data_IF_889975004408
#
_entry.id   IF_889975004408
#
_cell.length_a   1.000
_cell.length_b   1.000
_cell.length_c   1.000
_cell.angle_alpha   90.00
_cell.angle_beta   90.00
_cell.angle_gamma   90.00
#
_symmetry.space_group_name_H-M   'P 1'
#
loop_
_entity.id
_entity.type
_entity.pdbx_description
1 polymer ?
#
# COMPACT_ATOMS: atom_id res chain seq x y z
N UNK A 1 -22.52 2.48 48.93
CA UNK A 1 -21.09 3.12 48.00
C UNK A 1 -21.34 2.27 46.88
N UNK A 2 -21.47 3.05 45.77
CA UNK A 2 -21.48 2.96 44.26
C UNK A 2 -20.09 2.65 43.94
N UNK A 3 -19.82 1.06 43.09
CA UNK A 3 -18.46 0.74 42.27
C UNK A 3 -18.20 1.84 41.62
N UNK A 4 -17.05 2.70 41.55
CA UNK A 4 -16.36 3.60 40.95
C UNK A 4 -16.10 2.97 39.85
N UNK A 5 -17.12 3.07 38.55
CA UNK A 5 -15.93 2.40 37.19
C UNK A 5 -14.63 3.21 36.92
N UNK A 6 -13.58 1.98 36.99
CA UNK A 6 -12.37 2.03 37.04
C UNK A 6 -12.37 2.63 35.39
N UNK A 7 -11.45 4.16 35.07
CA UNK A 7 -11.42 4.78 33.82
C UNK A 7 -10.44 3.76 32.96
N UNK A 8 -9.17 2.90 33.65
CA UNK A 8 -8.43 1.94 33.13
C UNK A 8 -9.07 0.92 31.73
N UNK A 9 -10.56 0.75 32.56
CA UNK A 9 -11.43 -0.25 32.34
C UNK A 9 -12.27 0.13 31.02
N UNK A 10 -12.68 1.34 31.70
CA UNK A 10 -13.45 1.87 30.38
C UNK A 10 -12.51 1.94 28.96
N UNK A 11 -11.41 2.67 29.20
CA UNK A 11 -10.34 3.08 28.31
C UNK A 11 -10.20 1.35 27.53
N UNK A 12 -9.98 0.42 28.42
CA UNK A 12 -9.69 -0.56 27.44
C UNK A 12 -10.97 -1.45 26.90
N UNK A 13 -12.33 -1.28 27.54
CA UNK A 13 -13.11 -1.62 26.21
C UNK A 13 -13.53 -0.98 25.34
N UNK A 14 -13.60 0.33 25.22
CA UNK A 14 -13.26 1.33 24.27
C UNK A 14 -12.40 1.10 23.35
N UNK A 15 -11.37 0.78 23.41
CA UNK A 15 -10.13 -0.15 22.35
C UNK A 15 -11.05 -1.00 21.85
N UNK A 16 -11.53 -2.16 23.47
CA UNK A 16 -11.54 -3.32 22.49
C UNK A 16 -12.86 -3.09 21.47
N UNK A 17 -14.00 -2.25 21.55
CA UNK A 17 -14.79 -1.93 20.80
C UNK A 17 -14.60 -1.23 19.53
N UNK A 18 -14.06 -0.29 19.13
CA UNK A 18 -12.98 -0.18 18.08
C UNK A 18 -12.08 -1.00 17.55
N UNK A 19 -11.83 -2.25 17.98
CA UNK A 19 -11.18 -3.71 17.43
C UNK A 19 -11.65 -4.32 16.18
N UNK A 20 -12.99 -4.19 16.17
CA UNK A 20 -14.32 -4.63 15.28
C UNK A 20 -14.87 -4.08 14.65
N UNK A 21 -15.11 -3.02 14.59
CA UNK A 21 -15.45 -2.50 13.25
C UNK A 21 -14.66 -2.23 11.77
N UNK A 22 -15.01 -2.35 11.41
CA UNK A 22 -14.08 -2.86 9.77
C UNK A 22 -14.35 -1.40 9.00
N UNK A 23 -13.87 -0.46 9.04
CA UNK A 23 -13.56 0.58 7.98
C UNK A 23 -13.65 0.11 6.46
N UNK A 24 -14.28 0.14 5.27
CA UNK A 24 -14.91 0.15 4.07
C UNK A 24 -13.81 1.10 3.46
N UNK A 25 -13.05 0.83 2.38
CA UNK A 25 -12.44 1.59 1.29
C UNK A 25 -12.98 0.62 -0.27
N UNK A 26 -13.40 1.54 -1.30
CA UNK A 26 -13.67 1.08 -2.43
C UNK A 26 -12.63 1.85 -3.16
N UNK A 27 -11.71 0.99 -4.64
CA UNK A 27 -11.39 1.61 -5.56
C UNK A 27 -11.96 1.22 -7.12
N UNK A 28 -12.19 2.14 -7.91
CA UNK A 28 -11.89 1.59 -9.16
C UNK A 28 -10.70 1.67 -10.12
N UNK A 29 -10.28 0.73 -10.46
CA UNK A 29 -8.70 0.27 -10.91
C UNK A 29 -9.18 0.41 -12.37
N UNK A 30 -8.49 0.87 -12.92
CA UNK A 30 -8.30 0.55 -14.43
C UNK A 30 -7.27 -0.48 -14.60
N UNK A 31 -7.64 -1.53 -15.55
CA UNK A 31 -6.48 -3.28 -16.11
C UNK A 31 -7.50 -3.31 -17.72
N UNK A 32 -6.84 -3.95 -18.01
CA UNK A 32 -6.79 -4.77 -19.59
C UNK A 32 -7.99 -4.72 -20.10
N UNK A 33 -9.04 -5.59 -19.07
CA UNK A 33 -10.55 -5.78 -19.53
C UNK A 33 -11.16 -4.71 -19.27
N UNK A 34 -11.29 -3.78 -18.52
CA UNK A 34 -12.12 -2.79 -17.89
C UNK A 34 -11.77 -2.25 -16.52
N UNK A 35 -12.90 -1.59 -15.99
CA UNK A 35 -12.76 -1.71 -14.47
C UNK A 35 -12.66 -2.39 -13.77
N UNK A 36 -12.01 -2.29 -12.56
CA UNK A 36 -12.51 -3.73 -11.43
C UNK A 36 -12.40 -2.87 -10.20
N UNK A 37 -13.65 -3.45 -9.55
CA UNK A 37 -13.77 -2.70 -7.89
C UNK A 37 -13.09 -3.76 -6.87
N UNK A 38 -11.87 -2.86 -6.59
CA UNK A 38 -11.04 -3.92 -5.64
C UNK A 38 -11.18 -3.12 -3.86
N UNK A 39 -11.99 -3.04 -3.32
CA UNK A 39 -12.45 -3.19 -1.65
C UNK A 39 -10.98 -3.47 -0.63
N UNK A 40 -10.74 -2.32 0.28
CA UNK A 40 -9.98 -2.85 1.33
C UNK A 40 -10.84 -2.87 2.67
N UNK A 41 -11.03 -3.74 3.38
CA UNK A 41 -11.25 -3.88 4.69
C UNK A 41 -10.55 -3.63 5.85
N UNK A 42 -10.46 -2.95 7.02
CA UNK A 42 -9.41 -2.45 7.62
C UNK A 42 -9.75 -1.94 9.24
N UNK A 43 -9.03 -2.52 10.19
CA UNK A 43 -8.96 -2.26 11.45
C UNK A 43 -7.84 -2.42 12.51
N UNK A 44 -7.88 -2.03 13.68
CA UNK A 44 -6.48 -1.98 14.26
C UNK A 44 -6.07 -3.34 14.37
N UNK A 45 -6.02 -4.66 13.93
CA UNK A 45 -5.49 -6.31 13.99
C UNK A 45 -5.72 -6.98 12.39
N UNK A 46 -6.88 -6.13 11.56
CA UNK A 46 -6.89 -6.71 10.26
C UNK A 46 -6.97 -6.49 9.20
N UNK A 47 -6.37 -6.61 8.55
CA UNK A 47 -6.60 -6.21 7.03
C UNK A 47 -7.34 -7.34 6.36
N UNK A 48 -8.25 -7.42 5.21
CA UNK A 48 -9.20 -7.96 4.04
C UNK A 48 -8.74 -7.57 3.19
N UNK A 49 -9.22 -8.05 1.88
CA UNK A 49 -8.62 -7.34 0.59
C UNK A 49 -9.39 -8.06 -0.68
N UNK A 50 -10.60 -7.36 -1.33
CA UNK A 50 -11.55 -8.53 -2.04
C UNK A 50 -11.12 -7.36 -3.68
N UNK A 51 -11.02 -8.24 -4.71
CA UNK A 51 -11.32 -7.56 -6.31
C UNK A 51 -11.89 -8.38 -7.11
N UNK A 52 -13.10 -7.55 -7.75
CA UNK A 52 -13.18 -8.14 -9.02
C UNK A 52 -12.58 -8.95 -9.86
N UNK A 53 -11.35 -8.62 -10.20
CA UNK A 53 -11.06 -9.39 -11.02
C UNK A 53 -10.43 -10.85 -10.84
N UNK A 54 -10.85 -11.22 -9.55
CA UNK A 54 -10.84 -13.19 -9.13
C UNK A 54 -9.46 -13.35 -8.66
N UNK A 55 -8.48 -12.33 -8.40
CA UNK A 55 -6.95 -12.46 -8.07
C UNK A 55 -7.66 -12.77 -6.81
N UNK A 56 -7.23 -13.85 -5.74
CA UNK A 56 -7.19 -13.56 -4.51
C UNK A 56 -6.06 -14.23 -4.38
N UNK A 57 -4.97 -13.12 -2.89
CA UNK A 57 -3.81 -13.16 -2.26
C UNK A 57 -2.88 -12.94 -3.83
N UNK A 58 -2.50 -11.98 -3.88
CA UNK A 58 -1.27 -11.32 -4.94
C UNK A 58 -2.28 -10.55 -6.21
N UNK A 59 -2.88 -10.58 -6.06
CA UNK A 59 -3.80 -9.57 -7.09
C UNK A 59 -2.89 -8.17 -6.94
N UNK A 60 -2.62 -8.11 -8.67
CA UNK A 60 -2.10 -6.58 -9.02
C UNK A 60 -2.66 -5.69 -8.17
N UNK A 61 -3.59 -5.45 -8.58
CA UNK A 61 -5.08 -4.16 -8.12
C UNK A 61 -5.07 -4.04 -6.65
N UNK A 62 -5.24 -5.06 -5.86
CA UNK A 62 -4.56 -4.32 -4.87
C UNK A 62 -3.56 -4.40 -4.40
N UNK A 63 -2.38 -5.23 -4.79
CA UNK A 63 -0.77 -4.63 -4.00
C UNK A 63 -0.95 -2.93 -4.87
N UNK A 64 -1.38 -2.30 -5.79
CA UNK A 64 -1.21 -1.14 -6.03
C UNK A 64 -1.60 -0.34 -5.21
N UNK A 65 -3.44 -0.33 -4.49
CA UNK A 65 -3.35 0.17 -3.34
C UNK A 65 -2.72 0.07 -2.22
N UNK A 66 -2.53 -1.23 -1.69
CA UNK A 66 -2.04 -0.74 -0.94
C UNK A 66 -0.33 -0.42 -0.87
N UNK A 67 0.37 -0.78 -2.11
CA UNK A 67 1.67 0.45 -2.46
C UNK A 67 1.22 1.70 -2.04
N UNK A 68 0.68 2.04 -2.67
CA UNK A 68 -0.04 3.89 -2.59
C UNK A 68 0.35 4.05 -3.80
N UNK A 69 0.15 3.40 -5.20
CA UNK A 69 0.22 3.58 -6.24
C UNK A 69 -1.23 3.69 -6.96
N UNK A 70 -1.23 5.01 -7.11
CA UNK A 70 -2.47 5.74 -7.69
C UNK A 70 -2.85 5.92 -9.63
N UNK A 71 -1.60 5.34 -10.20
CA UNK A 71 -1.39 5.25 -11.78
C UNK A 71 -2.93 4.57 -12.30
N UNK A 72 -3.30 3.54 -11.89
CA UNK A 72 -4.29 3.45 -12.46
C UNK A 72 -5.85 3.11 -11.65
N UNK A 73 -5.89 4.14 -10.43
CA UNK A 73 -7.05 3.94 -9.96
C UNK A 73 -8.17 5.23 -10.05
N UNK A 74 -9.20 4.98 -10.66
CA UNK A 74 -9.87 5.98 -11.39
C UNK A 74 -9.79 7.59 -10.20
N UNK A 75 -10.15 8.87 -11.14
CA UNK A 75 -10.35 9.56 -10.18
C UNK A 75 -11.34 9.94 -8.80
N UNK A 76 -12.28 9.30 -9.49
CA UNK A 76 -13.53 9.05 -8.17
C UNK A 76 -12.87 8.32 -7.32
N UNK A 77 -11.88 7.60 -7.18
CA UNK A 77 -11.38 6.51 -6.23
C UNK A 77 -9.91 7.41 -5.45
N UNK A 78 -9.30 7.93 -5.56
CA UNK A 78 -7.99 8.52 -5.81
C UNK A 78 -7.68 9.26 -4.51
N UNK A 79 -9.08 10.37 -4.14
CA UNK A 79 -9.18 11.09 -2.79
C UNK A 79 -8.94 9.79 -1.52
N UNK A 80 -9.53 8.73 -1.77
CA UNK A 80 -9.90 7.54 -0.34
C UNK A 80 -8.04 7.14 0.49
N UNK A 81 -7.40 7.25 -1.08
CA UNK A 81 -6.05 6.87 -1.32
C UNK A 81 -5.10 6.99 -0.16
N UNK A 82 -4.71 8.76 -0.22
CA UNK A 82 -3.93 9.08 1.31
C UNK A 82 -4.32 8.20 2.66
N UNK A 83 -6.31 8.35 2.78
CA UNK A 83 -6.62 8.35 4.21
C UNK A 83 -6.34 6.69 4.27
N UNK A 84 -6.64 5.99 3.24
CA UNK A 84 -6.50 4.15 3.66
C UNK A 84 -4.59 4.20 4.07
N UNK A 85 -3.85 4.60 3.36
CA UNK A 85 -2.05 4.69 3.77
C UNK A 85 -2.20 5.37 5.33
N UNK A 86 -2.60 6.08 5.54
CA UNK A 86 -2.08 6.76 7.16
C UNK A 86 -2.61 6.24 7.55
N UNK A 87 -3.92 5.70 7.85
CA UNK A 87 -4.79 4.47 9.10
C UNK A 87 -4.12 3.24 8.98
N UNK A 88 -3.20 2.70 7.72
CA UNK A 88 -2.75 1.14 7.51
C UNK A 88 -1.34 1.59 8.26
N UNK A 89 -0.21 2.70 8.02
CA UNK A 89 1.08 3.08 8.25
C UNK A 89 0.77 3.40 10.12
N UNK A 90 -0.42 4.02 10.18
CA UNK A 90 -0.68 3.93 11.74
C UNK A 90 -0.46 2.97 13.02
N UNK A 91 -0.72 1.53 12.07
CA UNK A 91 -0.50 0.07 12.90
C UNK A 91 0.81 -0.55 12.39
N UNK A 92 0.98 -1.20 13.32
CA UNK A 92 2.34 -2.30 12.84
C UNK A 92 1.97 -3.59 11.76
N UNK A 93 0.68 -3.69 12.23
CA UNK A 93 0.05 -4.83 11.07
C UNK A 93 0.04 -3.96 9.44
N UNK A 94 -0.78 -3.11 9.48
CA UNK A 94 -0.80 -2.62 8.14
C UNK A 94 0.27 -2.03 7.83
N UNK A 95 1.42 -1.28 8.65
CA UNK A 95 2.98 -1.02 7.97
C UNK A 95 3.75 -2.19 7.24
N UNK A 96 3.30 -3.64 7.91
CA UNK A 96 3.68 -4.38 7.56
C UNK A 96 3.01 -4.50 5.81
N UNK A 97 1.97 -4.83 5.98
CA UNK A 97 1.47 -5.10 4.84
C UNK A 97 1.76 -4.06 3.48
N UNK A 98 1.63 -2.78 3.97
CA UNK A 98 2.21 -1.85 3.08
C UNK A 98 4.01 -2.06 2.23
N UNK A 99 4.70 -2.54 3.76
CA UNK A 99 6.13 -2.58 2.82
C UNK A 99 6.17 -4.31 2.55
N UNK A 100 5.21 -5.14 2.44
CA UNK A 100 5.04 -6.29 1.76
C UNK A 100 4.71 -6.17 0.11
N UNK A 101 3.43 -5.35 0.01
CA UNK A 101 2.41 -4.67 -1.30
C UNK A 101 3.70 -3.95 -1.70
N UNK A 102 4.44 -3.04 -1.63
CA UNK A 102 5.76 -2.40 -1.99
C UNK A 102 6.57 -3.38 -2.68
N UNK A 103 6.95 -3.77 -1.65
CA UNK A 103 8.35 -5.32 -2.17
C UNK A 103 7.83 -5.94 -3.49
N UNK A 104 6.41 -6.72 -3.16
CA UNK A 104 5.98 -7.03 -4.45
C UNK A 104 5.56 -6.51 -5.78
N UNK A 105 5.75 -4.81 -5.63
CA UNK A 105 5.65 -4.21 -6.35
C UNK A 105 6.50 -3.99 -6.96
N UNK A 106 7.67 -4.46 -6.56
CA UNK A 106 9.25 -4.09 -6.95
C UNK A 106 9.08 -2.24 -6.73
N UNK A 107 8.19 -2.35 -5.80
CA UNK A 107 7.98 -0.31 -5.87
C UNK A 107 8.91 -0.31 -4.41
N UNK A 108 10.50 -0.29 -4.64
CA UNK A 108 11.12 0.08 -3.29
C UNK A 108 10.63 1.80 -3.34
N UNK A 109 10.77 2.03 -1.62
CA UNK A 109 10.31 3.30 -1.34
C UNK A 109 11.37 3.78 -0.92
N UNK A 110 12.39 3.48 -0.45
CA UNK A 110 13.57 3.72 -0.09
C UNK A 110 14.86 3.25 -0.92
N UNK A 111 15.56 4.59 -0.95
CA UNK A 111 17.32 4.34 -1.36
C UNK A 111 17.38 3.25 -0.61
N UNK A 112 18.26 1.90 -0.73
CA UNK A 112 19.06 0.89 -0.33
C UNK A 112 20.72 1.74 0.15
N UNK A 113 21.01 2.77 -0.37
CA UNK A 113 22.03 3.20 -0.18
C UNK A 113 21.98 4.50 0.90
N UNK A 114 20.79 5.06 1.30
CA UNK A 114 20.65 6.38 2.00
C UNK A 114 19.06 6.24 2.62
N UNK A 115 18.14 5.92 2.86
CA UNK A 115 16.95 5.44 3.14
C UNK A 115 15.74 6.46 2.96
N UNK A 116 16.08 7.73 1.82
CA UNK A 116 15.72 8.70 0.80
C UNK A 116 14.51 7.97 0.22
N UNK A 117 13.21 8.46 0.57
CA UNK A 117 12.00 8.30 -0.47
C UNK A 117 12.00 9.07 -1.28
N UNK A 118 13.24 9.83 -1.91
CA UNK A 118 13.16 10.59 -2.89
C UNK A 118 13.41 10.29 -4.17
N UNK A 119 12.92 8.59 -4.99
CA UNK A 119 13.02 8.35 -5.70
C UNK A 119 12.22 8.18 -7.43
N UNK A 120 13.03 7.93 -8.41
CA UNK A 120 12.24 7.93 -9.13
C UNK A 120 12.50 6.88 -10.32
N UNK A 121 10.66 6.04 -10.68
CA UNK A 121 11.10 5.01 -11.20
C UNK A 121 11.37 5.04 -12.89
N UNK A 122 12.50 3.90 -13.25
CA UNK A 122 12.78 4.48 -14.62
C UNK A 122 12.00 3.46 -15.49
N UNK A 123 11.58 4.32 -16.50
CA UNK A 123 10.39 3.82 -17.32
C UNK A 123 10.97 2.65 -18.01
N UNK A 124 10.02 1.52 -18.39
CA UNK A 124 10.15 0.56 -19.35
C UNK A 124 11.16 0.57 -20.37
N UNK A 125 11.06 1.69 -21.10
CA UNK A 125 11.70 1.51 -22.42
C UNK A 125 13.34 2.10 -22.12
N UNK A 126 13.79 2.85 -21.10
CA UNK A 126 15.28 2.96 -20.58
C UNK A 126 15.23 1.44 -19.97
N UNK A 127 14.87 1.10 -19.21
CA UNK A 127 14.99 -0.49 -18.32
C UNK A 127 15.54 -1.93 -19.72
N UNK A 128 14.72 -1.67 -20.76
CA UNK A 128 15.31 -2.37 -21.86
C UNK A 128 16.21 -2.11 -22.53
N UNK A 129 16.57 -0.98 -22.68
CA UNK A 129 17.72 -0.12 -23.24
C UNK A 129 18.58 -0.88 -22.35
N UNK A 130 18.89 -0.45 -21.03
CA UNK A 130 19.98 0.17 -20.46
C UNK A 130 20.36 -1.87 -20.19
N UNK A 131 19.89 -2.97 -20.43
CA UNK A 131 19.88 -4.46 -20.29
C UNK A 131 20.05 -4.83 -21.53
N UNK A 132 20.04 -4.27 -22.50
CA UNK A 132 20.69 -4.43 -24.44
C UNK A 132 22.11 -3.99 -24.29
N UNK A 133 22.36 -2.82 -24.00
CA UNK A 133 23.58 -1.61 -23.87
C UNK A 133 24.44 -2.51 -22.43
N UNK A 134 24.08 -2.44 -21.45
CA UNK A 134 25.04 -2.83 -20.73
C UNK A 134 25.28 -4.65 -20.19
N UNK A 135 24.36 -5.23 -20.68
CA UNK A 135 24.11 -6.69 -19.99
C UNK A 135 23.84 -6.51 -18.71
N UNK A 136 23.31 -5.90 -17.98
CA UNK A 136 23.08 -5.52 -16.65
C UNK A 136 21.79 -5.74 -16.11
N UNK A 137 21.12 -6.13 -14.94
CA UNK A 137 19.86 -6.35 -14.54
C UNK A 137 19.15 -4.83 -14.11
N UNK A 138 18.00 -4.79 -15.13
CA UNK A 138 17.43 -4.02 -15.22
C UNK A 138 16.99 -3.18 -13.96
N UNK A 139 17.57 -1.99 -13.92
CA UNK A 139 17.54 -1.34 -12.81
C UNK A 139 15.76 -0.33 -12.62
N UNK A 140 15.40 -0.59 -11.87
CA UNK A 140 14.01 -0.09 -12.05
C UNK A 140 13.62 1.26 -11.17
N UNK A 141 14.95 1.84 -10.21
CA UNK A 141 14.42 3.03 -9.65
C UNK A 141 16.26 3.55 -9.51
N UNK A 142 15.82 5.24 -9.70
CA UNK A 142 17.03 5.79 -8.97
C UNK A 142 16.41 6.69 -8.00
N UNK A 143 17.55 6.90 -6.94
CA UNK A 143 17.52 7.83 -5.95
C UNK A 143 17.53 9.51 -6.56
N UNK A 144 16.72 10.48 -6.02
CA UNK A 144 17.40 12.07 -6.93
C UNK A 144 18.71 12.65 -5.46
N UNK A 145 18.92 12.16 -4.61
CA UNK A 145 19.36 12.42 -3.84
C UNK A 145 20.98 12.14 -3.77
N UNK A 146 21.07 10.65 -2.66
CA UNK A 146 22.60 9.90 -3.38
C UNK A 146 22.78 9.66 -4.88
N UNK A 147 22.26 9.49 -6.01
CA UNK A 147 21.61 9.08 -7.37
C UNK A 147 21.85 7.89 -7.50
N UNK A 148 22.56 7.14 -6.40
CA UNK A 148 21.72 5.11 -6.73
C UNK A 148 20.99 4.53 -7.44
N UNK A 149 21.17 3.55 -8.17
CA UNK A 149 20.45 2.91 -9.02
C UNK A 149 20.06 1.52 -8.31
N UNK A 150 18.49 0.58 -8.91
CA UNK A 150 18.85 -0.40 -8.29
C UNK A 150 17.31 -0.99 -9.18
#
# INVERSE_FOLDING_TARGET
MSPGSCPALQKAMENEKQSKEYKTHEFLIAGTKGAYKAMVLENTRSVMTSCTCGGQQKCGHILQILAGVDVNIKPESQGALPELQARLDSTPEGAKIIEKAKTMMMVSTRCPACASTNITALSKAHRMLAGMLYNDRPQSYRCRDCKVQW
#
